data_IF_017245061591
#
_entry.id   IF_017245061591
#
_cell.length_a   1.000
_cell.length_b   1.000
_cell.length_c   1.000
_cell.angle_alpha   90.00
_cell.angle_beta   90.00
_cell.angle_gamma   90.00
#
_symmetry.space_group_name_H-M   'P 1'
#
loop_
_entity.id
_entity.type
_entity.pdbx_description
1 polymer ?
#
# COMPACT_ATOMS: atom_id res chain seq x y z
N UNK A 1 67.07 -6.73 24.38
CA UNK A 1 66.42 -5.54 24.35
C UNK A 1 67.45 -4.67 23.18
N UNK A 2 66.90 -4.04 22.83
CA UNK A 2 65.59 -3.11 22.80
C UNK A 2 65.28 -2.81 20.47
N UNK A 3 64.37 -3.30 20.49
CA UNK A 3 63.14 -2.85 20.67
C UNK A 3 62.84 -1.27 19.52
N UNK A 4 62.45 -1.23 18.71
CA UNK A 4 61.18 0.16 18.09
C UNK A 4 60.76 -0.89 16.78
N UNK A 5 59.51 -0.77 16.66
CA UNK A 5 58.21 0.33 16.26
C UNK A 5 57.54 0.48 14.97
N UNK A 6 56.42 0.17 15.13
CA UNK A 6 55.40 0.13 14.39
C UNK A 6 55.58 1.28 13.05
N UNK A 7 54.98 1.36 12.05
CA UNK A 7 54.37 2.53 11.57
C UNK A 7 52.87 1.74 11.22
N UNK A 8 52.19 2.78 12.00
CA UNK A 8 50.73 2.75 12.02
C UNK A 8 50.14 3.03 10.62
N UNK A 9 50.28 2.38 9.66
CA UNK A 9 49.15 2.81 8.47
C UNK A 9 47.64 3.12 8.94
N UNK A 10 47.44 4.19 8.95
CA UNK A 10 45.98 5.35 9.08
C UNK A 10 45.17 4.00 8.79
N UNK A 11 44.17 3.61 9.29
CA UNK A 11 43.22 2.85 8.76
C UNK A 11 41.88 4.15 9.04
N UNK A 12 41.88 4.92 8.23
CA UNK A 12 40.75 5.95 8.15
C UNK A 12 39.21 5.03 8.19
N UNK A 13 38.89 5.04 9.53
CA UNK A 13 37.51 4.35 9.62
C UNK A 13 36.60 5.32 8.99
N UNK A 14 36.00 4.89 8.17
CA UNK A 14 35.08 5.74 7.61
C UNK A 14 33.92 6.16 9.04
N UNK A 15 33.87 7.84 9.08
CA UNK A 15 32.95 7.75 10.22
C UNK A 15 31.68 7.65 9.56
N UNK A 16 30.72 6.49 10.08
CA UNK A 16 29.73 6.53 10.05
C UNK A 16 28.28 7.10 10.95
N UNK A 17 28.46 8.20 9.83
CA UNK A 17 27.20 9.14 9.73
C UNK A 17 26.65 8.31 10.06
N UNK A 18 26.08 7.82 11.52
CA UNK A 18 24.46 7.14 11.13
C UNK A 18 23.87 8.38 10.76
N UNK A 19 23.31 8.85 9.31
CA UNK A 19 22.05 9.19 9.27
C UNK A 19 20.57 8.64 10.39
N UNK A 20 20.64 9.50 11.23
CA UNK A 20 19.35 8.76 11.85
C UNK A 20 18.23 9.23 10.86
N UNK A 21 17.81 8.00 10.49
CA UNK A 21 16.82 7.17 9.49
C UNK A 21 15.59 7.66 10.49
N UNK A 22 14.83 8.92 9.67
CA UNK A 22 13.86 9.70 11.02
C UNK A 22 12.69 8.23 10.48
N UNK A 23 12.46 8.15 12.32
CA UNK A 23 11.36 7.13 12.63
C UNK A 23 10.22 7.38 11.61
N UNK A 24 9.92 6.24 11.12
CA UNK A 24 8.28 6.32 10.44
C UNK A 24 7.36 6.83 11.17
N UNK A 25 6.68 8.20 10.34
CA UNK A 25 5.98 8.92 10.65
C UNK A 25 4.58 7.63 11.19
N UNK A 26 4.49 6.57 10.93
CA UNK A 26 3.81 6.17 11.39
C UNK A 26 3.70 5.57 12.91
N UNK A 27 4.78 5.44 13.15
CA UNK A 27 5.00 5.01 15.15
C UNK A 27 5.51 6.90 15.84
N UNK A 28 4.93 7.83 15.18
CA UNK A 28 4.55 8.78 15.40
C UNK A 28 3.02 8.94 15.89
N UNK A 29 2.30 9.11 14.91
CA UNK A 29 0.63 9.17 15.21
C UNK A 29 0.13 8.68 15.90
N UNK A 30 0.36 6.87 16.49
CA UNK A 30 -0.20 5.93 17.43
C UNK A 30 -1.52 5.92 17.23
N UNK A 31 -1.58 5.95 15.80
CA UNK A 31 -2.54 5.88 15.47
C UNK A 31 -2.93 4.19 14.46
N UNK A 32 -4.13 3.61 14.25
CA UNK A 32 -4.02 2.08 13.10
C UNK A 32 -4.27 2.79 11.89
N UNK A 33 -3.75 1.76 11.13
CA UNK A 33 -3.70 1.91 9.60
C UNK A 33 -5.51 1.45 9.00
N UNK A 34 -6.17 0.99 10.15
CA UNK A 34 -7.86 1.54 9.18
C UNK A 34 -8.11 2.85 9.33
N UNK A 35 -7.66 3.62 10.89
CA UNK A 35 -7.81 5.22 10.81
C UNK A 35 -7.53 6.06 9.63
N UNK A 36 -6.00 5.61 9.44
CA UNK A 36 -5.04 6.10 8.36
C UNK A 36 -5.56 5.87 6.90
N UNK A 37 -6.03 4.79 6.78
CA UNK A 37 -7.27 4.91 5.36
C UNK A 37 -8.06 5.43 5.74
N UNK A 38 -9.08 4.79 6.79
CA UNK A 38 -10.32 6.16 6.71
C UNK A 38 -10.19 7.61 6.20
N UNK A 39 -9.04 8.57 6.75
CA UNK A 39 -8.64 9.66 6.94
C UNK A 39 -8.48 9.86 4.92
N UNK A 40 -7.34 8.93 4.86
CA UNK A 40 -7.16 9.40 2.88
C UNK A 40 -8.07 9.07 2.75
N UNK A 41 -9.16 8.16 2.67
CA UNK A 41 -10.37 8.46 1.90
C UNK A 41 -10.62 9.40 1.95
N UNK A 42 -11.33 9.83 2.99
CA UNK A 42 -12.54 11.53 2.88
C UNK A 42 -11.77 12.47 3.23
N UNK A 43 -10.46 12.49 2.92
CA UNK A 43 -9.91 13.70 2.79
C UNK A 43 -10.20 14.43 1.58
N UNK A 44 -9.70 16.04 1.36
CA UNK A 44 -10.02 16.99 0.03
C UNK A 44 -8.37 16.52 -1.13
N UNK A 45 -7.96 16.31 -0.17
CA UNK A 45 -5.97 15.68 -1.00
C UNK A 45 -5.98 14.70 -0.97
N UNK A 46 -5.29 14.49 -2.44
CA UNK A 46 -5.04 12.73 -2.95
C UNK A 46 -4.11 12.26 -1.90
N UNK A 47 -4.23 11.26 -2.08
CA UNK A 47 -3.81 9.95 -0.71
C UNK A 47 -2.23 10.40 -1.27
N UNK A 48 -1.39 10.70 -0.35
CA UNK A 48 0.10 10.87 -0.67
C UNK A 48 0.96 9.74 -0.43
N UNK A 49 2.05 9.01 -0.87
CA UNK A 49 3.32 7.85 -0.58
C UNK A 49 3.54 7.82 0.73
N UNK A 50 3.16 9.29 1.23
CA UNK A 50 3.76 9.13 3.03
C UNK A 50 2.86 8.42 3.85
N UNK A 51 1.34 8.57 3.51
CA UNK A 51 0.06 8.07 4.29
C UNK A 51 0.55 6.20 3.71
N UNK A 52 0.75 5.66 2.69
CA UNK A 52 0.11 4.44 1.54
C UNK A 52 1.32 4.01 2.51
N UNK A 53 3.00 4.44 2.62
CA UNK A 53 3.99 4.02 3.69
C UNK A 53 3.78 3.39 4.78
N UNK A 54 2.90 4.71 5.63
CA UNK A 54 2.32 4.50 6.58
C UNK A 54 1.12 3.26 6.90
N UNK A 55 0.64 3.27 6.26
CA UNK A 55 0.09 2.30 6.28
C UNK A 55 0.17 0.55 5.72
N UNK A 56 1.35 0.54 4.42
CA UNK A 56 1.68 -0.50 4.49
C UNK A 56 2.71 -1.05 5.50
N UNK A 57 3.50 -0.52 6.15
CA UNK A 57 4.16 -0.57 7.42
C UNK A 57 3.36 -0.73 9.20
N UNK A 58 2.54 -0.59 8.98
CA UNK A 58 1.82 -0.96 9.92
C UNK A 58 0.69 -2.23 9.88
N UNK A 59 0.26 -2.41 8.74
CA UNK A 59 -0.11 -3.96 8.15
C UNK A 59 0.87 -4.85 8.43
N UNK A 60 2.39 -4.93 8.01
CA UNK A 60 3.09 -5.46 7.92
C UNK A 60 3.53 -7.02 8.76
N UNK A 61 3.54 -6.49 10.20
CA UNK A 61 3.23 -7.64 11.19
C UNK A 61 1.63 -7.34 11.77
N UNK A 62 1.04 -6.80 11.62
CA UNK A 62 -0.40 -6.99 12.10
C UNK A 62 -1.52 -7.15 11.26
N UNK A 63 -1.64 -8.68 10.99
CA UNK A 63 -2.81 -9.28 10.65
C UNK A 63 -4.24 -8.96 10.77
N UNK A 64 -4.49 -8.06 12.12
CA UNK A 64 -5.50 -7.95 12.19
C UNK A 64 -6.04 -6.52 11.52
N UNK A 65 -5.14 -5.55 11.72
CA UNK A 65 -5.13 -4.45 11.08
C UNK A 65 -5.15 -4.60 9.35
N UNK A 66 -4.31 -5.78 8.67
CA UNK A 66 -4.13 -5.83 7.40
C UNK A 66 -5.88 -6.42 7.11
N UNK A 67 -6.81 -6.89 7.79
CA UNK A 67 -7.76 -7.58 7.37
C UNK A 67 -9.03 -6.42 7.23
N UNK A 68 -8.92 -5.41 8.72
CA UNK A 68 -9.46 -4.17 8.59
C UNK A 68 -9.00 -3.24 6.89
N UNK A 69 -7.80 -2.48 6.85
CA UNK A 69 -7.80 -2.23 5.43
C UNK A 69 -8.01 -2.57 4.66
N UNK A 70 -8.47 -3.63 4.31
CA UNK A 70 -8.68 -4.62 3.08
C UNK A 70 -10.42 -4.66 2.97
N UNK A 71 -11.00 -4.64 4.47
CA UNK A 71 -12.34 -4.47 4.11
C UNK A 71 -13.24 -3.39 4.14
N UNK A 72 -12.29 -2.17 4.28
CA UNK A 72 -12.42 -0.51 4.14
C UNK A 72 -12.47 -0.71 2.62
N UNK A 73 -10.87 -1.32 2.08
CA UNK A 73 -10.47 -0.92 0.80
C UNK A 73 -12.06 -1.41 -0.15
N UNK A 74 -12.14 -2.60 0.36
CA UNK A 74 -13.50 -3.59 -0.72
C UNK A 74 -14.59 -2.59 -0.60
N UNK A 75 -14.93 -2.17 0.74
CA UNK A 75 -16.14 -1.18 0.96
C UNK A 75 -16.40 0.33 0.05
N UNK A 76 -14.76 0.50 0.21
CA UNK A 76 -14.74 2.06 -0.55
C UNK A 76 -14.61 1.84 -2.03
N UNK A 77 -14.33 0.68 -2.64
CA UNK A 77 -14.32 0.52 -3.89
C UNK A 77 -15.88 0.29 -4.41
N UNK A 78 -17.00 -0.10 -3.64
CA UNK A 78 -18.21 -0.53 -3.73
C UNK A 78 -19.04 0.55 -4.15
N UNK A 79 -18.27 2.00 -3.43
CA UNK A 79 -19.38 3.25 -3.63
C UNK A 79 -19.23 3.56 -5.11
N UNK A 80 -20.51 3.40 -6.06
CA UNK A 80 -20.73 3.76 -7.30
C UNK A 80 -20.52 5.07 -7.75
N UNK A 81 -20.85 6.02 -7.06
CA UNK A 81 -21.17 7.45 -7.10
C UNK A 81 -20.25 7.87 -6.67
N UNK A 82 -18.97 7.62 -6.49
CA UNK A 82 -17.99 8.29 -5.95
C UNK A 82 -16.28 7.80 -6.33
N UNK A 83 -16.30 8.54 -7.61
CA UNK A 83 -14.97 8.00 -8.53
C UNK A 83 -13.52 8.53 -7.64
N UNK A 84 -13.66 9.45 -7.05
CA UNK A 84 -12.45 9.99 -6.24
C UNK A 84 -12.28 9.05 -4.92
N UNK A 85 -13.20 8.36 -4.42
CA UNK A 85 -12.97 7.40 -3.04
C UNK A 85 -12.55 6.20 -3.74
N UNK A 86 -13.20 5.06 -5.25
CA UNK A 86 -13.26 4.66 -6.12
C UNK A 86 -11.56 4.31 -6.14
N UNK A 87 -10.98 5.81 -6.52
CA UNK A 87 -9.64 5.89 -7.24
C UNK A 87 -8.56 5.92 -6.43
N UNK A 88 -8.54 6.26 -5.25
CA UNK A 88 -8.01 6.32 -3.77
C UNK A 88 -8.03 4.75 -3.33
N UNK A 89 -9.27 4.05 -3.35
CA UNK A 89 -9.22 3.05 -3.05
C UNK A 89 -8.51 1.96 -3.71
N UNK A 90 -8.35 1.79 -5.10
CA UNK A 90 -7.48 1.69 -5.83
C UNK A 90 -6.38 1.68 -6.21
N UNK A 91 -5.89 2.91 -5.89
CA UNK A 91 -4.27 3.16 -5.19
C UNK A 91 -3.91 2.38 -4.52
N UNK A 92 -4.43 2.68 -3.27
CA UNK A 92 -4.20 1.98 -2.03
C UNK A 92 -3.74 0.78 -2.15
N UNK A 93 -5.09 -0.20 -3.23
CA UNK A 93 -5.04 -1.76 -3.14
C UNK A 93 -3.74 -1.72 -4.28
N UNK A 94 -3.49 -1.28 -4.79
CA UNK A 94 -2.49 -1.28 -6.36
C UNK A 94 -0.90 -1.34 -5.18
N UNK A 95 -0.76 -0.53 -4.32
CA UNK A 95 0.37 -0.50 -3.52
C UNK A 95 0.56 -1.54 -2.69
N UNK A 96 -0.47 -2.17 -1.86
CA UNK A 96 -0.29 -3.24 -1.12
C UNK A 96 0.26 -4.44 -2.41
N UNK A 97 -0.21 -4.43 -3.26
CA UNK A 97 0.69 -5.61 -3.99
C UNK A 97 1.79 -5.69 -3.62
N UNK A 98 2.67 -5.10 -3.26
CA UNK A 98 3.54 -5.30 -2.72
C UNK A 98 3.69 -6.18 -1.40
N UNK A 99 2.94 -6.00 -0.77
CA UNK A 99 2.76 -6.93 0.38
C UNK A 99 2.23 -8.24 0.25
N UNK A 100 3.02 -9.84 0.30
CA UNK A 100 2.81 -10.96 0.35
C UNK A 100 1.36 -11.15 0.77
N UNK A 101 1.20 -10.49 2.03
CA UNK A 101 0.32 -10.94 3.27
C UNK A 101 -0.92 -10.19 2.65
N UNK A 102 -0.64 -8.68 2.30
CA UNK A 102 -2.35 -7.79 1.90
C UNK A 102 -2.31 -8.60 0.63
N UNK A 103 -1.86 -8.62 -0.40
CA UNK A 103 -2.35 -9.66 -1.57
C UNK A 103 -3.38 -11.27 -1.36
N UNK A 104 -3.06 -12.08 0.01
CA UNK A 104 -3.13 -12.94 0.25
C UNK A 104 -4.98 -12.38 0.62
N UNK A 105 -5.08 -11.38 1.89
CA UNK A 105 -5.88 -10.89 2.56
C UNK A 105 -7.09 -10.35 1.18
N UNK A 106 -6.55 -9.78 0.41
CA UNK A 106 -7.25 -8.81 -0.70
C UNK A 106 -7.77 -10.19 -1.37
N UNK A 107 -7.41 -11.50 -1.55
CA UNK A 107 -7.69 -12.57 -2.67
C UNK A 107 -8.63 -13.38 -1.66
N UNK A 108 -8.70 -13.64 -0.55
CA UNK A 108 -9.90 -14.09 0.51
C UNK A 108 -10.92 -13.33 0.99
N UNK A 109 -10.60 -12.22 0.83
CA UNK A 109 -12.10 -10.97 1.24
C UNK A 109 -13.05 -11.49 0.60
N UNK A 110 -13.82 -11.63 0.74
CA UNK A 110 -15.06 -11.57 0.47
C UNK A 110 -15.84 -10.12 -0.34
N UNK A 111 -15.98 -10.48 -1.84
CA UNK A 111 -16.73 -9.59 -2.84
C UNK A 111 -15.32 -8.92 -3.07
N UNK A 112 -14.05 -9.01 -2.78
CA UNK A 112 -13.21 -8.29 -3.06
C UNK A 112 -12.74 -8.46 -4.97
N UNK A 113 -13.35 -9.73 -5.20
CA UNK A 113 -12.67 -9.90 -6.74
C UNK A 113 -13.95 -9.52 -7.48
N UNK A 114 -14.89 -9.44 -7.22
CA UNK A 114 -16.50 -9.52 -7.84
C UNK A 114 -16.09 -7.90 -8.11
N UNK A 115 -15.98 -6.92 -6.80
CA UNK A 115 -16.07 -5.92 -6.39
C UNK A 115 -14.71 -4.86 -7.48
N UNK A 116 -13.65 -5.56 -7.74
CA UNK A 116 -12.45 -5.03 -8.39
C UNK A 116 -13.01 -5.80 -10.24
N UNK A 117 -13.62 -6.97 -10.21
CA UNK A 117 -14.75 -6.91 -11.40
C UNK A 117 -15.65 -5.96 -12.03
N UNK A 118 -16.20 -5.42 -11.01
CA UNK A 118 -17.18 -4.23 -11.86
C UNK A 118 -16.27 -3.19 -11.94
N UNK A 119 -15.58 -2.75 -11.51
CA UNK A 119 -14.53 -1.83 -11.17
C UNK A 119 -14.33 -1.51 -13.40
N UNK A 120 -13.66 -2.35 -12.85
CA UNK A 120 -13.21 -2.93 -14.62
C UNK A 120 -13.87 -2.60 -16.14
N UNK A 121 -15.43 -3.20 -15.63
CA UNK A 121 -16.74 -2.86 -16.82
C UNK A 121 -17.33 -1.66 -16.47
N UNK A 122 -16.88 -1.27 -15.30
CA UNK A 122 -17.95 0.49 -14.62
C UNK A 122 -17.83 1.52 -15.76
N UNK A 123 -18.96 2.21 -16.06
CA UNK A 123 -19.02 3.36 -16.80
C UNK A 123 -19.72 3.32 -17.32
N UNK A 124 -20.37 4.27 -18.12
CA UNK A 124 -21.39 4.52 -19.58
C UNK A 124 -20.00 4.64 -20.23
N UNK A 125 -20.07 4.75 -21.92
CA UNK A 125 -19.08 4.61 -23.17
C UNK A 125 -19.03 6.48 -22.95
N UNK A 126 -20.30 6.69 -22.39
CA UNK A 126 -19.98 8.37 -22.48
C UNK A 126 -19.01 9.61 -22.03
N UNK A 127 -19.08 9.14 -20.39
CA UNK A 127 -18.67 9.86 -19.57
C UNK A 127 -16.79 9.09 -18.70
N UNK A 128 -16.04 8.99 -19.40
CA UNK A 128 -14.97 8.13 -19.21
C UNK A 128 -13.90 9.42 -19.16
N UNK A 129 -14.17 10.18 -18.10
CA UNK A 129 -12.99 10.71 -17.77
C UNK A 129 -11.60 10.06 -17.12
N UNK A 130 -10.51 10.69 -16.74
CA UNK A 130 -9.17 10.46 -16.49
C UNK A 130 -9.74 9.33 -14.95
N UNK A 131 -9.59 10.41 -14.31
CA UNK A 131 -9.83 9.64 -13.31
C UNK A 131 -10.80 8.03 -13.30
N UNK A 132 -11.87 7.58 -14.04
CA UNK A 132 -12.44 6.49 -14.32
C UNK A 132 -11.65 5.34 -14.89
N UNK A 133 -11.20 5.81 -15.83
CA UNK A 133 -9.94 5.47 -16.85
C UNK A 133 -8.68 4.73 -15.67
N UNK A 134 -8.42 5.54 -14.94
CA UNK A 134 -7.05 5.33 -13.66
C UNK A 134 -7.79 4.17 -12.63
N UNK A 135 -8.58 4.40 -12.07
CA UNK A 135 -9.74 3.08 -11.52
C UNK A 135 -9.99 2.14 -12.29
N UNK A 136 -10.16 2.00 -13.47
CA UNK A 136 -10.83 0.82 -14.18
C UNK A 136 -8.73 -0.10 -14.42
N UNK A 137 -8.01 0.78 -14.55
CA UNK A 137 -6.41 0.07 -14.64
C UNK A 137 -5.96 0.01 -13.33
N UNK A 138 -5.69 0.51 -12.40
CA UNK A 138 -5.57 -0.15 -10.90
C UNK A 138 -6.18 -1.42 -10.57
N UNK A 139 -7.96 -1.57 -10.88
CA UNK A 139 -8.60 -2.59 -10.72
C UNK A 139 -8.06 -3.61 -11.28
N UNK A 140 -7.76 -3.76 -12.86
CA UNK A 140 -7.06 -4.50 -13.46
C UNK A 140 -6.02 -5.15 -13.29
N UNK A 141 -4.65 -4.08 -13.14
CA UNK A 141 -3.73 -5.01 -12.27
C UNK A 141 -3.78 -5.70 -10.81
N UNK A 142 -4.56 -4.89 -10.06
CA UNK A 142 -4.68 -5.96 -8.68
C UNK A 142 -5.36 -7.02 -9.03
N UNK A 143 -6.60 -7.06 -9.87
CA UNK A 143 -7.38 -8.40 -10.00
C UNK A 143 -6.27 -9.16 -10.85
N UNK A 144 -5.47 -8.97 -11.78
CA UNK A 144 -4.56 -9.59 -12.68
C UNK A 144 -3.61 -10.58 -11.60
N UNK A 145 -2.82 -9.77 -10.64
CA UNK A 145 -1.75 -9.95 -10.21
C UNK A 145 -2.45 -11.08 -8.83
N UNK A 146 -3.69 -10.84 -8.26
CA UNK A 146 -3.95 -11.71 -7.46
C UNK A 146 -4.71 -13.13 -8.15
N UNK A 147 -5.16 -13.03 -9.13
CA UNK A 147 -5.58 -14.36 -9.71
C UNK A 147 -4.53 -15.23 -10.29
N UNK A 148 -3.59 -14.37 -11.07
CA UNK A 148 -2.18 -15.00 -11.22
C UNK A 148 -1.67 -15.97 -10.11
N UNK A 149 -1.69 -15.11 -8.63
CA UNK A 149 -0.80 -15.71 -7.98
C UNK A 149 -1.87 -16.69 -7.01
N UNK A 150 -2.79 -16.69 -6.77
CA UNK A 150 -3.83 -17.66 -6.08
C UNK A 150 -5.15 -18.22 -6.90
N UNK A 151 -4.89 -18.55 -8.21
CA UNK A 151 -5.82 -19.04 -9.03
C UNK A 151 -5.39 -19.91 -9.78
N UNK A 152 -3.97 -19.86 -10.16
CA UNK A 152 -3.23 -20.75 -11.33
C UNK A 152 -2.36 -21.42 -10.65
N UNK A 153 -2.69 -21.86 -9.32
CA UNK A 153 -1.53 -22.64 -8.78
C UNK A 153 -2.24 -24.14 -7.96
N UNK A 154 -3.32 -23.97 -8.64
CA UNK A 154 -4.05 -25.84 -8.29
C UNK A 154 -3.79 -26.52 -9.72
#
# INVERSE_FOLDING_TARGET
MPSKWFSESEIVVPQSSYVSTPLPRALLIGGSAHQLLVEALVGVRCVDFATITDICELIWNDPEQRIEVVNVLSSAMRHDNDVTKQLRATTVAHELLYDAGARRAMYETPGMIQTLARLQHGGDQFNQGPAREAVRMLASEVMRRLLEEFTFHL
#
